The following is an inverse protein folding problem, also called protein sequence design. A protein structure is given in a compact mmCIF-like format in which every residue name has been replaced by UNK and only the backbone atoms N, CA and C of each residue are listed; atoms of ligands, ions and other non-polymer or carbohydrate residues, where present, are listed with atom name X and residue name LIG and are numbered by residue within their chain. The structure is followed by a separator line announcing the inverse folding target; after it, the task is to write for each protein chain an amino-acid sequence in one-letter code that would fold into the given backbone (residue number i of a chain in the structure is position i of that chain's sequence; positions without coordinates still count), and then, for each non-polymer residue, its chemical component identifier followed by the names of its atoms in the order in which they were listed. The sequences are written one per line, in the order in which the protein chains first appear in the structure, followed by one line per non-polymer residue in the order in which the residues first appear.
data_IF_125357340237
#
_entry.id   IF_125357340237
#
_cell.length_a   1.000
_cell.length_b   1.000
_cell.length_c   1.000
_cell.angle_alpha   90.00
_cell.angle_beta   90.00
_cell.angle_gamma   90.00
#
_symmetry.space_group_name_H-M   'P 1'
#
loop_
_entity.id
_entity.type
_entity.pdbx_description
1 polymer ?
#
# COMPACT_ATOMS: atom_id res chain seq x y z
N UNK A 1 -3.19 10.20 -19.04
CA UNK A 1 -2.48 8.27 -18.45
C UNK A 1 -1.70 8.64 -17.55
N UNK A 2 -1.51 7.49 -17.23
CA UNK A 2 -0.56 6.89 -15.70
C UNK A 2 0.79 7.11 -15.83
N UNK A 3 1.37 7.72 -15.11
CA UNK A 3 2.85 7.80 -15.46
C UNK A 3 3.91 6.76 -14.30
N UNK A 4 4.60 5.91 -14.40
CA UNK A 4 5.29 5.25 -13.63
C UNK A 4 6.48 6.45 -13.45
N UNK A 5 6.91 6.71 -11.86
CA UNK A 5 7.63 7.85 -11.43
C UNK A 5 8.60 6.92 -10.23
N UNK A 6 9.37 7.54 -9.49
CA UNK A 6 10.33 7.17 -9.20
C UNK A 6 10.13 6.37 -8.08
N UNK A 7 9.06 7.24 -7.13
CA UNK A 7 8.14 6.78 -6.35
C UNK A 7 7.12 5.84 -6.34
N UNK A 8 7.11 4.75 -7.56
CA UNK A 8 6.59 3.51 -7.82
C UNK A 8 7.56 2.33 -7.87
N UNK A 9 9.32 2.48 -7.68
CA UNK A 9 10.47 2.24 -7.76
C UNK A 9 10.24 1.27 -5.99
N UNK A 10 10.69 -0.10 -6.40
CA UNK A 10 11.21 -1.11 -5.38
C UNK A 10 12.64 -0.89 -5.48
N UNK A 11 13.70 -0.77 -5.99
CA UNK A 11 14.53 -0.59 -6.76
C UNK A 11 15.23 -2.14 -7.20
N UNK A 12 14.14 -2.61 -7.43
CA UNK A 12 14.74 -4.42 -8.10
C UNK A 12 13.90 -4.50 -9.41
N UNK A 13 15.02 -4.08 -10.34
CA UNK A 13 14.91 -4.02 -11.76
C UNK A 13 13.78 -4.49 -12.38
N UNK A 14 14.21 -6.13 -12.57
CA UNK A 14 12.91 -7.03 -12.31
C UNK A 14 11.79 -6.71 -12.46
N UNK A 15 11.28 -6.55 -10.71
CA UNK A 15 9.72 -6.31 -10.77
C UNK A 15 9.64 -4.50 -10.80
N UNK A 16 10.61 -3.16 -10.92
CA UNK A 16 10.23 -2.52 -11.65
C UNK A 16 10.05 -2.11 -12.97
N UNK A 17 10.35 -3.20 -13.65
CA UNK A 17 9.95 -3.01 -15.18
C UNK A 17 8.71 -4.02 -15.23
N UNK A 18 8.49 -4.65 -14.56
CA UNK A 18 6.86 -5.49 -14.73
C UNK A 18 5.94 -4.88 -14.05
N UNK A 19 6.22 -3.71 -13.06
CA UNK A 19 5.17 -2.67 -12.80
C UNK A 19 5.26 -1.69 -13.89
N UNK A 20 5.77 -1.39 -14.59
CA UNK A 20 6.12 -0.66 -15.45
C UNK A 20 5.29 -0.90 -16.46
N UNK A 21 5.06 -2.53 -16.67
CA UNK A 21 4.42 -3.23 -17.89
C UNK A 21 2.33 -2.63 -17.48
N UNK A 22 2.59 -2.62 -16.42
CA UNK A 22 0.98 -2.65 -15.45
C UNK A 22 0.92 -1.32 -16.20
N UNK A 23 1.36 -0.32 -15.66
CA UNK A 23 1.32 1.12 -16.18
C UNK A 23 0.77 1.09 -17.77
N UNK A 24 1.30 0.40 -18.50
CA UNK A 24 1.18 0.79 -19.65
C UNK A 24 -0.06 -0.25 -20.29
N UNK A 25 -0.46 -1.50 -19.13
CA UNK A 25 -1.93 -1.92 -19.54
C UNK A 25 -3.05 -1.09 -18.97
N UNK A 26 -2.55 -0.30 -18.39
CA UNK A 26 -4.14 0.50 -17.54
C UNK A 26 -4.17 2.03 -18.61
N UNK A 27 -3.04 2.17 -19.28
CA UNK A 27 -3.14 3.28 -20.42
C UNK A 27 -3.46 2.75 -21.51
N UNK A 28 -3.59 1.64 -21.99
CA UNK A 28 -4.19 0.95 -23.00
C UNK A 28 -5.77 0.58 -22.30
N UNK A 29 -6.05 0.51 -21.24
CA UNK A 29 -7.59 0.42 -21.07
C UNK A 29 -7.91 1.72 -21.18
N UNK A 30 -7.38 2.75 -20.99
CA UNK A 30 -7.77 4.39 -20.91
C UNK A 30 -7.70 4.76 -22.63
N UNK A 31 -7.26 3.93 -23.38
CA UNK A 31 -7.44 4.36 -24.72
C UNK A 31 -8.57 3.61 -25.28
N UNK A 32 -8.79 2.38 -24.93
CA UNK A 32 -9.65 1.74 -25.64
C UNK A 32 -11.39 2.57 -25.30
N UNK A 33 -10.90 3.14 -23.76
CA UNK A 33 -12.12 3.69 -22.57
C UNK A 33 -12.56 4.84 -23.92
N UNK A 34 -11.70 5.47 -24.46
CA UNK A 34 -11.22 6.73 -25.43
C UNK A 34 -12.24 6.83 -26.94
N UNK A 35 -11.87 5.43 -27.37
CA UNK A 35 -12.08 5.29 -28.49
C UNK A 35 -13.50 4.21 -28.77
N UNK A 36 -14.66 4.66 -28.38
CA UNK A 36 -15.60 4.11 -29.03
C UNK A 36 -16.20 3.63 -30.36
N UNK A 37 -15.88 3.81 -31.05
CA UNK A 37 -16.50 3.73 -32.11
C UNK A 37 -15.37 2.78 -33.40
N UNK A 38 -14.95 1.59 -32.64
CA UNK A 38 -14.06 0.72 -32.84
C UNK A 38 -15.12 -0.48 -33.40
N UNK A 39 -14.72 -1.01 -34.31
CA UNK A 39 -15.50 -2.08 -34.76
C UNK A 39 -15.16 -3.27 -34.30
N UNK A 40 -13.71 -3.64 -33.59
CA UNK A 40 -12.96 -4.20 -32.88
C UNK A 40 -12.65 -4.11 -31.44
N UNK A 41 -13.50 -3.48 -30.75
CA UNK A 41 -13.42 -3.41 -28.98
C UNK A 41 -13.91 -4.25 -28.10
N UNK A 42 -14.24 -4.82 -28.70
CA UNK A 42 -14.28 -6.51 -27.73
C UNK A 42 -13.35 -6.87 -27.93
N UNK A 43 -12.80 -6.99 -28.85
CA UNK A 43 -11.24 -8.00 -28.93
C UNK A 43 -10.18 -7.51 -28.23
N UNK A 44 -10.02 -6.14 -28.80
CA UNK A 44 -9.29 -5.35 -27.74
C UNK A 44 -9.30 -5.40 -26.01
N UNK A 45 -10.66 -5.48 -25.73
CA UNK A 45 -11.20 -5.92 -24.17
C UNK A 45 -10.18 -7.62 -24.19
N UNK A 46 -11.10 -8.11 -24.73
CA UNK A 46 -10.30 -9.74 -24.47
C UNK A 46 -8.92 -9.74 -24.53
N UNK A 47 -8.15 -9.36 -24.98
CA UNK A 47 -6.74 -9.26 -25.40
C UNK A 47 -6.07 -8.65 -23.95
N UNK A 48 -7.12 -7.60 -23.66
CA UNK A 48 -6.51 -6.57 -22.71
C UNK A 48 -6.54 -7.51 -21.45
N UNK A 49 -7.32 -8.22 -21.29
CA UNK A 49 -8.27 -8.77 -20.02
C UNK A 49 -7.23 -10.14 -20.03
N UNK A 50 -6.77 -11.02 -21.51
CA UNK A 50 -5.71 -11.93 -21.24
C UNK A 50 -4.25 -11.18 -21.09
N UNK A 51 -3.78 -9.84 -21.56
CA UNK A 51 -2.32 -9.91 -21.50
C UNK A 51 -2.64 -9.58 -19.24
N UNK A 52 -3.70 -8.72 -18.85
CA UNK A 52 -3.69 -8.73 -17.35
C UNK A 52 -3.39 -9.72 -16.45
N UNK A 53 -4.33 -11.05 -17.00
CA UNK A 53 -4.04 -11.92 -16.50
C UNK A 53 -2.69 -12.84 -16.84
N UNK A 54 -2.20 -12.63 -17.53
CA UNK A 54 -0.65 -13.44 -17.66
C UNK A 54 0.67 -12.65 -17.04
N UNK A 55 0.05 -11.16 -16.80
CA UNK A 55 1.07 -10.40 -15.90
C UNK A 55 0.67 -10.48 -14.55
N UNK A 56 -0.52 -10.74 -14.51
CA UNK A 56 -0.90 -11.23 -12.59
C UNK A 56 -0.15 -12.75 -12.19
N UNK A 57 -0.09 -13.49 -13.37
CA UNK A 57 0.52 -14.77 -12.83
C UNK A 57 1.58 -14.80 -12.74
N UNK A 58 2.59 -13.95 -13.84
CA UNK A 58 3.95 -14.18 -13.83
C UNK A 58 4.20 -12.88 -12.72
N UNK A 59 4.38 -11.60 -12.92
CA UNK A 59 4.47 -10.75 -11.50
C UNK A 59 4.77 -11.06 -10.05
N UNK A 60 2.71 -11.55 -10.14
CA UNK A 60 3.10 -11.97 -9.04
C UNK A 60 4.05 -13.18 -8.51
N UNK A 61 3.84 -14.12 -8.98
CA UNK A 61 4.85 -15.34 -8.74
C UNK A 61 6.23 -14.79 -8.72
N UNK A 62 7.03 -13.52 -9.37
CA UNK A 62 8.40 -13.35 -9.96
C UNK A 62 8.41 -12.53 -8.10
N UNK A 63 7.81 -11.77 -7.89
CA UNK A 63 7.37 -10.88 -6.45
C UNK A 63 7.44 -11.68 -5.36
N UNK A 64 6.52 -12.28 -5.24
CA UNK A 64 6.01 -13.71 -3.70
C UNK A 64 7.26 -14.36 -4.09
N UNK A 65 8.23 -14.76 -4.74
CA UNK A 65 9.31 -15.55 -5.16
C UNK A 65 10.25 -14.91 -4.05
N UNK A 66 10.58 -13.57 -4.76
CA UNK A 66 11.53 -12.59 -4.24
C UNK A 66 11.36 -11.93 -2.55
N UNK A 67 9.65 -12.42 -1.94
CA UNK A 67 9.90 -11.60 -0.67
C UNK A 67 9.53 -13.21 0.25
N UNK A 68 9.69 -14.38 -0.48
CA UNK A 68 10.11 -15.56 0.36
C UNK A 68 11.73 -15.67 0.39
N UNK A 69 12.06 -15.33 -0.35
CA UNK A 69 13.93 -15.02 -0.21
C UNK A 69 14.38 -14.64 0.47
N UNK A 70 13.75 -13.33 0.93
CA UNK A 70 14.16 -12.29 1.57
C UNK A 70 13.39 -12.36 3.59
N UNK A 71 12.45 -13.54 3.34
CA UNK A 71 11.38 -13.69 4.41
C UNK A 71 10.57 -12.35 4.62
N UNK A 72 10.24 -11.77 3.86
CA UNK A 72 9.14 -10.20 4.13
C UNK A 72 8.01 -10.67 4.42
N UNK A 73 8.13 -10.03 5.87
CA UNK A 73 6.89 -10.22 6.87
C UNK A 73 5.65 -9.72 5.80
N UNK A 74 5.43 -9.54 5.02
CA UNK A 74 4.04 -9.03 4.34
C UNK A 74 3.70 -9.93 3.13
N UNK A 75 4.02 -10.98 3.48
CA UNK A 75 4.20 -12.04 2.17
C UNK A 75 2.80 -12.58 1.98
N UNK A 76 2.68 -13.10 3.18
CA UNK A 76 1.13 -13.94 3.34
C UNK A 76 -0.29 -12.95 2.97
N UNK A 77 0.05 -11.59 3.63
CA UNK A 77 -0.90 -10.74 2.96
C UNK A 77 -0.81 -10.11 1.84
N UNK A 78 0.34 -10.08 1.37
CA UNK A 78 0.18 -9.73 -0.54
C UNK A 78 -0.20 -10.53 -1.11
N UNK A 79 0.35 -12.06 -1.01
CA UNK A 79 -0.52 -13.46 -1.58
C UNK A 79 -1.86 -13.04 -1.60
N UNK A 80 -2.40 -12.56 -0.44
CA UNK A 80 -3.96 -12.68 -0.21
C UNK A 80 -4.61 -11.73 -1.21
N UNK A 81 -3.87 -10.51 -1.19
CA UNK A 81 -4.22 -9.03 -2.78
C UNK A 81 -3.91 -9.94 -3.66
N UNK A 82 -3.02 -10.56 -4.38
CA UNK A 82 -2.62 -11.09 -5.51
C UNK A 82 -3.56 -12.24 -5.72
N UNK A 83 -4.26 -12.88 -5.13
CA UNK A 83 -5.47 -13.69 -5.31
C UNK A 83 -6.63 -13.17 -5.08
N UNK A 84 -6.97 -11.70 -5.06
CA UNK A 84 -8.18 -10.98 -5.50
C UNK A 84 -8.48 -10.22 -6.00
N UNK A 85 -7.11 -9.56 -6.87
CA UNK A 85 -6.65 -9.13 -8.20
C UNK A 85 -6.80 -10.47 -8.98
N UNK A 86 -6.32 -11.56 -8.72
CA UNK A 86 -6.32 -12.80 -10.20
C UNK A 86 -8.09 -12.58 -10.56
N UNK A 87 -8.59 -12.63 -8.92
CA UNK A 87 -10.21 -13.27 -9.17
C UNK A 87 -10.64 -12.20 -9.58
N UNK A 88 -10.75 -10.88 -9.55
CA UNK A 88 -11.25 -9.79 -9.87
C UNK A 88 -11.37 -9.69 -11.63
N UNK A 89 -10.33 -9.69 -12.08
CA UNK A 89 -9.83 -9.78 -13.62
C UNK A 89 -10.63 -11.05 -14.10
N UNK A 90 -10.78 -12.19 -13.29
CA UNK A 90 -11.47 -13.21 -14.13
C UNK A 90 -13.36 -12.60 -14.14
N UNK A 91 -13.50 -11.97 -12.84
CA UNK A 91 -14.87 -11.48 -13.21
C UNK A 91 -14.90 -10.90 -14.36
N UNK A 92 -14.38 -10.08 -14.46
CA UNK A 92 -14.43 -8.98 -16.19
C UNK A 92 -14.03 -9.68 -17.09
N UNK A 93 -13.77 -10.69 -17.46
CA UNK A 93 -13.46 -12.06 -18.29
C UNK A 93 -14.75 -12.82 -18.21
N UNK A 94 -15.46 -12.97 -17.55
CA UNK A 94 -16.92 -13.45 -17.33
C UNK A 94 -17.76 -12.03 -17.81
N UNK A 95 -18.15 -11.38 -17.50
CA UNK A 95 -18.71 -10.31 -17.63
C UNK A 95 -18.95 -10.36 -19.61
N UNK A 96 -20.77 -9.75 -19.67
CA UNK A 96 -21.07 -9.56 -20.65
C UNK A 96 -20.52 -8.84 -22.05
N UNK A 97 -18.99 -8.99 -22.10
CA UNK A 97 -17.86 -8.27 -23.41
C UNK A 97 -18.80 -8.16 -24.66
N UNK A 98 -19.60 -9.21 -25.02
CA UNK A 98 -20.28 -9.11 -26.34
C UNK A 98 -20.99 -8.38 -26.87
N UNK A 99 -21.97 -7.93 -25.48
CA UNK A 99 -23.08 -6.54 -25.64
C UNK A 99 -22.31 -5.63 -25.82
N UNK A 100 -22.40 -4.87 -26.75
CA UNK A 100 -21.60 -3.31 -27.25
C UNK A 100 -22.56 -2.45 -26.41
N UNK A 101 -23.60 -3.03 -26.07
CA UNK A 101 -24.28 -1.59 -24.50
C UNK A 101 -23.55 -2.08 -23.13
N UNK A 102 -22.81 -2.97 -23.32
CA UNK A 102 -22.20 -2.96 -21.70
C UNK A 102 -20.50 -2.68 -21.87
N UNK A 103 -19.85 -3.07 -23.19
CA UNK A 103 -18.15 -2.62 -23.08
C UNK A 103 -17.72 -1.02 -22.22
N UNK A 104 -18.54 -0.38 -22.58
CA UNK A 104 -18.35 0.82 -21.98
C UNK A 104 -17.99 0.58 -20.60
N UNK A 105 -19.22 0.52 -19.98
CA UNK A 105 -19.08 0.19 -18.49
C UNK A 105 -18.12 -0.82 -18.11
N UNK A 106 -17.76 -2.24 -18.74
CA UNK A 106 -17.01 -2.85 -18.56
C UNK A 106 -15.64 -2.34 -18.06
N UNK A 107 -15.23 -1.53 -19.66
CA UNK A 107 -14.13 -0.87 -19.68
C UNK A 107 -13.52 0.64 -18.59
N UNK A 108 -14.90 1.00 -17.93
CA UNK A 108 -14.56 2.09 -17.04
C UNK A 108 -14.37 1.22 -15.90
N UNK A 109 -15.22 0.17 -15.15
CA UNK A 109 -14.81 -0.35 -14.24
C UNK A 109 -13.46 -1.10 -13.82
N UNK A 110 -13.40 -1.60 -15.04
CA UNK A 110 -11.96 -2.45 -15.42
C UNK A 110 -10.81 -1.29 -15.19
N UNK A 111 -11.14 -0.33 -15.61
CA UNK A 111 -9.94 0.78 -15.18
C UNK A 111 -10.24 1.70 -14.10
N UNK A 112 -11.03 1.83 -13.24
CA UNK A 112 -11.42 2.15 -12.19
C UNK A 112 -10.93 1.23 -11.22
N UNK A 113 -10.76 -0.32 -11.24
CA UNK A 113 -10.55 -0.83 -10.53
C UNK A 113 -8.87 -1.19 -10.56
N UNK A 114 -8.31 -1.13 -11.68
CA UNK A 114 -6.79 -1.16 -12.33
C UNK A 114 -6.41 -0.12 -11.56
N UNK A 115 -6.86 1.30 -11.68
CA UNK A 115 -6.20 2.50 -11.29
C UNK A 115 -6.04 2.09 -9.50
N UNK A 116 -7.09 1.87 -8.63
CA UNK A 116 -7.46 2.06 -7.34
C UNK A 116 -6.39 0.65 -6.86
N UNK A 117 -6.43 -0.10 -7.61
CA UNK A 117 -5.10 -1.66 -7.27
C UNK A 117 -3.70 -0.90 -6.87
N UNK A 118 -3.65 -0.34 -8.78
CA UNK A 118 -2.34 0.39 -8.75
C UNK A 118 -1.83 0.94 -7.46
N UNK A 119 -2.90 2.23 -7.09
CA UNK A 119 -2.42 3.17 -5.54
C UNK A 119 -2.44 2.03 -4.68
N UNK A 120 -3.22 1.17 -4.71
CA UNK A 120 -3.32 0.51 -2.85
C UNK A 120 -2.35 -0.60 -2.52
N UNK A 121 -1.92 -0.73 -3.59
CA UNK A 121 -0.92 -2.12 -3.99
C UNK A 121 0.81 -1.98 -4.08
N UNK A 122 0.95 -0.90 -5.19
CA UNK A 122 2.40 -0.79 -5.58
C UNK A 122 2.63 0.31 -3.83
N UNK A 123 1.94 1.60 -4.38
CA UNK A 123 2.64 2.68 -3.42
C UNK A 123 2.04 2.31 -1.68
N UNK A 124 1.25 1.75 -1.57
CA UNK A 124 0.79 0.82 -0.32
C UNK A 124 1.50 -0.59 0.10
N UNK A 125 2.05 -1.54 -0.71
CA UNK A 125 2.37 -2.42 -0.18
C UNK A 125 3.73 -2.64 -0.71
N UNK A 126 3.89 -2.80 -2.25
CA UNK A 126 5.28 -3.31 -2.91
C UNK A 126 6.49 -2.42 -2.64
N UNK A 127 6.09 -1.04 -2.90
CA UNK A 127 7.51 0.38 -2.19
C UNK A 127 7.78 -0.24 -1.13
N UNK A 128 7.48 -1.22 0.10
CA UNK A 128 7.79 -2.11 1.00
C UNK A 128 8.68 -3.00 1.05
N UNK A 129 8.68 -3.70 0.11
CA UNK A 129 9.32 -4.72 -0.07
C UNK A 129 10.81 -5.07 0.53
N UNK A 130 11.29 -5.73 1.34
CA UNK A 130 12.99 -5.58 1.53
C UNK A 130 13.07 -4.31 2.28
N UNK A 131 12.28 -3.42 2.62
CA UNK A 131 12.54 -1.93 3.16
C UNK A 131 12.29 -2.53 5.10
N UNK A 132 11.67 -3.31 4.87
CA UNK A 132 10.92 -4.17 6.67
C UNK A 132 12.28 -4.92 7.01
N UNK A 133 13.13 -5.41 7.78
CA UNK A 133 14.60 -5.82 8.08
C UNK A 133 13.52 -7.15 8.31
N UNK A 134 14.11 -8.38 8.47
CA UNK A 134 13.61 -9.55 9.75
C UNK A 134 13.52 -8.77 10.81
N UNK A 135 12.20 -9.45 11.54
CA UNK A 135 12.01 -9.49 12.68
C UNK A 135 12.99 -9.13 13.87
N UNK A 136 13.91 -10.56 13.45
CA UNK A 136 14.91 -10.21 14.85
C UNK A 136 16.21 -9.40 14.77
N UNK A 137 16.04 -8.49 13.50
CA UNK A 137 16.97 -7.35 13.39
C UNK A 137 16.46 -6.35 14.59
N UNK A 138 15.11 -5.82 14.10
CA UNK A 138 14.53 -4.60 14.57
C UNK A 138 14.34 -4.76 16.51
N UNK A 139 13.89 -5.89 16.43
CA UNK A 139 14.36 -6.78 18.63
C UNK A 139 15.79 -6.75 18.90
N UNK A 140 16.57 -6.17 18.04
CA UNK A 140 17.98 -6.09 18.75
C UNK A 140 18.15 -4.63 19.52
N UNK A 141 17.14 -3.84 19.25
CA UNK A 141 17.66 -2.38 19.85
C UNK A 141 16.48 -2.98 21.41
N UNK A 142 16.58 -1.59 21.95
CA UNK A 142 16.29 -2.10 23.86
C UNK A 142 14.77 -1.62 23.29
N UNK A 143 14.44 -0.47 23.01
CA UNK A 143 13.39 0.44 22.33
C UNK A 143 13.27 0.16 20.51
N UNK A 144 12.26 -0.75 19.89
CA UNK A 144 12.06 -0.62 18.52
C UNK A 144 11.65 0.28 18.28
N UNK A 145 10.47 1.08 19.35
CA UNK A 145 9.83 2.24 18.85
C UNK A 145 10.09 3.61 19.51
N UNK A 146 11.24 3.98 19.69
CA UNK A 146 12.04 4.97 19.98
C UNK A 146 12.26 6.01 18.70
N UNK A 147 11.31 7.62 19.21
CA UNK A 147 11.59 8.43 18.14
C UNK A 147 13.21 9.22 18.44
N UNK A 148 13.80 9.23 17.55
CA UNK A 148 15.34 9.53 17.19
C UNK A 148 15.52 10.46 16.44
N UNK A 149 16.57 11.33 16.51
CA UNK A 149 16.76 12.87 15.80
C UNK A 149 17.07 12.29 14.08
N UNK A 150 17.49 10.85 14.13
CA UNK A 150 17.06 10.22 12.46
C UNK A 150 16.13 10.66 11.46
N UNK A 151 14.95 10.69 12.45
CA UNK A 151 13.26 10.93 11.98
C UNK A 151 12.88 12.17 11.83
N UNK A 152 13.57 13.48 12.41
CA UNK A 152 13.64 15.03 12.01
C UNK A 152 13.14 15.53 10.66
N UNK A 153 12.60 15.47 10.09
CA UNK A 153 12.17 16.48 9.22
C UNK A 153 12.43 17.49 9.17
N UNK A 154 12.69 18.88 10.52
CA UNK A 154 13.06 20.28 10.45
C UNK A 154 11.56 20.54 10.52
N UNK A 155 11.10 20.50 10.08
CA UNK A 155 9.13 20.63 10.40
C UNK A 155 8.58 20.50 11.22
N UNK A 156 8.33 21.66 12.16
CA UNK A 156 8.03 21.54 13.37
C UNK A 156 6.80 20.58 13.86
N UNK A 157 5.63 21.12 13.29
CA UNK A 157 4.35 20.39 13.36
C UNK A 157 4.44 18.93 13.21
N UNK A 158 5.30 18.66 12.01
CA UNK A 158 5.53 17.45 11.38
C UNK A 158 6.49 16.54 12.33
N UNK A 159 7.39 17.34 13.04
CA UNK A 159 8.19 16.18 13.72
C UNK A 159 7.62 15.97 15.29
N UNK A 160 6.89 17.01 15.50
CA UNK A 160 5.64 16.90 17.00
C UNK A 160 4.34 15.83 16.34
N UNK A 161 4.23 15.93 16.03
CA UNK A 161 3.23 14.78 15.15
C UNK A 161 3.48 13.23 15.04
N UNK A 162 4.58 13.38 14.50
CA UNK A 162 5.68 11.88 14.57
C UNK A 162 6.07 11.34 15.78
N UNK A 163 6.19 12.17 16.45
CA UNK A 163 6.68 11.61 18.17
C UNK A 163 5.42 11.35 18.52
N UNK A 164 4.09 11.91 18.65
CA UNK A 164 2.90 11.10 18.94
C UNK A 164 2.50 9.57 18.16
N UNK A 165 2.34 9.66 17.30
CA UNK A 165 2.63 8.46 16.09
C UNK A 165 3.64 7.53 16.55
N UNK A 166 4.87 7.59 16.97
CA UNK A 166 5.63 6.76 17.61
C UNK A 166 5.31 6.23 19.49
N UNK A 167 4.91 7.31 19.97
CA UNK A 167 4.07 7.01 21.07
C UNK A 167 3.04 6.07 20.93
N UNK A 168 2.04 6.20 20.72
CA UNK A 168 1.09 5.38 19.92
C UNK A 168 1.48 4.48 19.75
N UNK A 169 2.30 3.85 18.64
CA UNK A 169 2.61 2.34 18.39
C UNK A 169 3.61 1.61 19.35
N UNK A 170 4.12 2.47 20.42
CA UNK A 170 5.04 2.14 21.04
C UNK A 170 4.02 1.47 22.47
N UNK A 171 2.98 2.27 22.63
CA UNK A 171 1.74 1.70 23.33
C UNK A 171 1.35 0.41 22.81
N UNK A 172 0.79 0.25 21.57
CA UNK A 172 0.63 -1.57 20.81
C UNK A 172 2.00 -2.22 20.99
N UNK A 173 3.05 -2.06 20.57
CA UNK A 173 3.89 -2.91 20.88
C UNK A 173 3.90 -3.33 22.10
N UNK A 174 4.04 -2.78 23.16
CA UNK A 174 4.36 -3.31 24.63
C UNK A 174 2.78 -3.58 25.23
N UNK A 175 1.87 -3.65 24.34
CA UNK A 175 0.45 -4.28 25.14
C UNK A 175 1.03 -5.68 24.12
N UNK A 176 1.25 -6.15 22.79
CA UNK A 176 1.31 -7.43 22.26
C UNK A 176 2.55 -8.05 22.62
N UNK A 177 3.90 -7.48 23.20
CA UNK A 177 4.54 -8.15 23.92
C UNK A 177 4.61 -8.56 25.51
N UNK A 178 3.43 -8.04 25.83
CA UNK A 178 3.23 -8.11 27.16
C UNK A 178 2.21 -9.84 27.63
N UNK A 179 2.23 -10.32 26.23
CA UNK A 179 1.54 -11.48 26.12
C UNK A 179 0.16 -12.55 27.17
N UNK A 180 -0.23 -11.51 26.90
CA UNK A 180 -1.89 -11.63 27.78
C UNK A 180 -2.82 -11.16 26.67
N UNK A 181 -2.99 -12.36 25.67
CA UNK A 181 -3.56 -12.40 24.63
C UNK A 181 -5.17 -12.27 24.86
N UNK A 182 -5.84 -12.54 25.99
CA UNK A 182 -7.39 -12.48 26.53
C UNK A 182 -7.71 -11.09 26.53
N UNK A 183 -6.95 -9.99 27.42
CA UNK A 183 -6.93 -8.91 27.81
C UNK A 183 -6.45 -8.00 26.74
N UNK A 184 -5.18 -8.35 25.98
CA UNK A 184 -4.77 -7.75 24.89
C UNK A 184 -5.97 -7.07 23.58
N UNK A 185 -7.22 -7.92 23.36
CA UNK A 185 -7.98 -7.22 22.15
C UNK A 185 -8.61 -6.21 22.31
N UNK A 186 -9.48 -6.08 23.39
CA UNK A 186 -10.06 -4.93 23.23
C UNK A 186 -9.07 -3.37 23.44
N UNK A 187 -7.95 -3.54 24.08
CA UNK A 187 -6.89 -2.40 24.50
C UNK A 187 -6.32 -1.92 23.05
N UNK A 188 -5.96 -3.29 21.81
CA UNK A 188 -5.19 -3.42 21.32
C UNK A 188 -6.07 -2.80 19.94
N UNK A 189 -7.61 -2.99 20.09
CA UNK A 189 -8.29 -2.46 18.90
C UNK A 189 -8.47 -0.68 19.66
N UNK A 190 -8.76 -0.07 20.90
CA UNK A 190 -8.89 0.61 21.07
C UNK A 190 -7.29 1.75 20.77
N UNK A 191 -6.07 0.78 20.58
CA UNK A 191 -4.93 1.57 20.28
C UNK A 191 -4.71 2.18 18.76
N UNK A 192 -5.23 0.74 17.72
CA UNK A 192 -5.27 0.93 16.48
C UNK A 192 -6.24 2.25 16.56
N UNK A 193 -7.47 2.24 16.91
CA UNK A 193 -8.86 3.73 16.43
C UNK A 193 -8.25 4.33 16.79
N UNK A 194 -7.13 4.65 17.97
CA UNK A 194 -6.36 5.87 17.98
C UNK A 194 -5.65 6.35 17.29
N UNK A 195 -4.70 5.27 17.19
CA UNK A 195 -3.67 5.20 15.63
C UNK A 195 -4.12 5.87 14.82
N UNK A 196 -5.14 5.30 14.22
CA UNK A 196 -6.30 5.62 13.40
C UNK A 196 -7.34 7.57 13.09
N UNK A 197 -7.33 7.58 14.03
CA UNK A 197 -7.63 9.10 13.93
C UNK A 197 -6.81 10.31 14.15
N UNK A 198 -5.72 9.55 14.54
CA UNK A 198 -4.75 10.83 14.68
C UNK A 198 -3.38 10.47 13.72
N UNK A 199 -3.34 9.16 13.04
CA UNK A 199 -2.68 9.15 11.16
C UNK A 199 -3.62 9.82 10.14
N UNK A 200 -4.85 10.13 10.25
CA UNK A 200 -5.75 11.14 9.75
C UNK A 200 -5.32 12.38 9.59
N UNK A 201 -5.02 12.49 10.99
CA UNK A 201 -4.92 14.44 11.26
C UNK A 201 -3.56 14.57 11.18
N UNK A 202 -2.65 13.61 11.44
CA UNK A 202 -1.20 13.84 10.61
C UNK A 202 -0.91 14.25 9.54
N UNK A 203 -1.24 13.24 8.22
CA UNK A 203 -1.58 13.42 6.99
C UNK A 203 -2.65 14.65 6.41
N UNK A 204 -3.62 15.09 7.15
CA UNK A 204 -3.80 16.68 6.91
C UNK A 204 -3.38 17.82 7.25
N UNK A 205 -2.64 18.04 8.32
CA UNK A 205 -1.48 18.77 8.33
C UNK A 205 -0.69 18.55 7.80
N UNK A 206 0.01 17.40 7.56
CA UNK A 206 1.14 17.58 6.52
C UNK A 206 0.84 17.80 4.95
N UNK A 207 -0.12 17.28 4.60
CA UNK A 207 -1.18 17.85 3.21
C UNK A 207 -1.29 18.77 3.05
N UNK A 208 -2.08 19.56 4.02
CA UNK A 208 -2.11 21.13 3.73
C UNK A 208 -0.92 22.16 3.79
N UNK A 209 0.40 21.58 4.79
CA UNK A 209 1.65 22.27 4.80
C UNK A 209 2.30 22.15 2.92
N UNK A 210 2.47 20.88 2.59
CA UNK A 210 2.86 20.74 1.55
C UNK A 210 2.08 21.31 0.14
N UNK A 211 0.96 21.64 0.54
CA UNK A 211 0.36 22.10 -0.57
C UNK A 211 0.31 23.86 -0.26
N UNK A 212 1.02 24.52 0.56
CA UNK A 212 0.85 25.39 0.77
C UNK A 212 2.03 26.29 0.27
N UNK A 213 2.84 25.32 0.44
CA UNK A 213 4.88 25.54 -0.12
C UNK A 213 4.95 25.11 -1.49
N UNK A 214 3.60 24.40 -2.53
CA UNK A 214 3.86 23.85 -3.93
C UNK A 214 4.48 22.78 -4.17
N UNK A 215 4.46 21.64 -2.87
CA UNK A 215 5.69 20.79 -3.13
C UNK A 215 4.76 19.81 -4.37
N UNK A 216 5.85 19.31 -5.22
CA UNK A 216 5.39 18.86 -6.24
C UNK A 216 5.22 17.27 -6.00
N UNK A 217 5.47 16.81 -5.02
CA UNK A 217 5.61 15.44 -4.75
C UNK A 217 3.95 15.27 -3.76
N UNK A 218 3.28 16.13 -3.68
CA UNK A 218 2.29 16.18 -2.78
C UNK A 218 1.38 15.08 -3.33
N UNK A 219 0.79 14.77 -4.82
CA UNK A 219 -0.03 13.78 -5.14
C UNK A 219 0.32 12.17 -4.74
N UNK A 220 1.73 11.95 -5.05
CA UNK A 220 2.08 10.74 -4.19
C UNK A 220 2.34 10.70 -2.86
N UNK A 221 2.35 11.12 -2.05
CA UNK A 221 1.96 11.66 -1.09
C UNK A 221 0.75 11.23 -0.03
N UNK A 222 0.15 11.98 -0.70
CA UNK A 222 -1.32 11.76 -0.41
C UNK A 222 -2.07 10.23 -0.80
N UNK A 223 -1.31 10.09 -1.99
CA UNK A 223 -1.69 8.27 -2.41
C UNK A 223 -1.31 7.23 -1.31
N UNK A 224 0.05 7.60 -1.05
CA UNK A 224 0.49 6.66 0.12
C UNK A 224 0.16 7.00 1.61
N UNK A 225 -0.51 8.09 1.91
CA UNK A 225 -1.16 8.20 3.10
C UNK A 225 -2.51 7.50 3.05
N UNK A 226 -3.46 7.72 1.79
CA UNK A 226 -4.78 7.29 1.46
C UNK A 226 -4.88 5.83 1.57
N UNK A 227 -3.53 5.34 1.01
CA UNK A 227 -3.57 3.70 1.12
C UNK A 227 -3.25 2.86 2.41
N UNK A 228 -2.14 3.63 3.09
CA UNK A 228 -2.20 3.49 4.65
C UNK A 228 -3.10 3.81 5.79
N UNK A 229 -4.25 4.78 5.79
CA UNK A 229 -5.71 4.84 6.52
C UNK A 229 -6.43 3.89 5.83
N UNK A 230 -6.44 3.21 4.65
CA UNK A 230 -7.70 1.90 4.00
C UNK A 230 -7.04 1.13 4.67
N UNK A 231 -5.58 0.55 4.92
CA UNK A 231 -5.04 -0.44 5.46
C UNK A 231 -5.55 -0.41 7.29
N UNK A 232 -5.17 0.64 7.65
CA UNK A 232 -5.91 0.41 9.15
C UNK A 232 -7.22 0.84 9.19
N UNK A 233 -7.94 1.03 8.22
CA UNK A 233 -9.94 0.78 8.07
C UNK A 233 -10.01 -0.74 8.25
N UNK A 234 -9.23 -1.42 7.23
CA UNK A 234 -9.21 -3.14 7.24
C UNK A 234 -8.52 -3.89 8.20
N UNK A 235 -7.83 -3.12 9.13
CA UNK A 235 -7.13 -3.87 10.48
C UNK A 235 -8.68 -4.44 11.28
N UNK A 236 -9.72 -5.45 11.17
CA UNK A 236 -10.17 -6.55 11.26
C UNK A 236 -9.78 -8.06 12.24
N UNK A 237 -9.83 -7.53 13.65
CA UNK A 237 -8.98 -8.66 14.63
C UNK A 237 -9.97 -9.49 14.69
N UNK A 238 -11.10 -9.58 14.45
CA UNK A 238 -12.61 -10.01 14.53
C UNK A 238 -12.24 -11.51 13.84
N UNK A 239 -11.15 -11.98 12.44
CA UNK A 239 -11.28 -13.08 11.86
C UNK A 239 -10.08 -13.36 11.73
N UNK A 240 -9.69 -13.49 13.21
CA UNK A 240 -8.11 -14.11 13.47
C UNK A 240 -8.31 -15.46 13.64
N UNK A 241 -7.30 -16.48 12.78
CA UNK A 241 -7.47 -17.63 12.82
C UNK A 241 -6.53 -18.26 13.74
N UNK A 242 -6.07 -19.68 13.73
CA UNK A 242 -5.36 -20.31 14.62
C UNK A 242 -3.86 -20.02 15.96
N UNK A 243 -3.93 -18.84 15.18
CA UNK A 243 -2.94 -18.05 16.39
C UNK A 243 -2.52 -16.13 16.10
N UNK A 244 -3.56 -15.96 17.11
CA UNK A 244 -3.87 -14.41 17.05
C UNK A 244 -2.49 -13.75 17.66
N UNK A 245 -1.65 -14.14 18.33
CA UNK A 245 -0.61 -13.06 18.71
C UNK A 245 0.72 -13.18 17.43
N UNK A 246 0.82 -14.20 16.76
CA UNK A 246 1.46 -14.00 15.60
C UNK A 246 0.82 -12.89 14.85
N UNK A 247 -0.39 -13.18 14.17
CA UNK A 247 -0.74 -11.76 13.49
C UNK A 247 -0.58 -10.40 14.19
N UNK A 248 -0.77 -10.13 15.72
CA UNK A 248 -1.07 -9.15 16.31
C UNK A 248 0.93 -8.71 15.95
N UNK A 249 1.82 -9.36 16.55
CA UNK A 249 3.19 -9.00 16.30
C UNK A 249 3.40 -8.43 14.35
N UNK A 250 3.00 -9.41 13.68
CA UNK A 250 3.11 -8.52 12.29
C UNK A 250 2.18 -7.34 12.15
N UNK A 251 1.30 -6.93 12.90
CA UNK A 251 0.72 -5.38 12.33
C UNK A 251 1.65 -4.42 13.07
N UNK A 252 1.95 -5.16 14.28
CA UNK A 252 2.74 -3.83 14.89
C UNK A 252 4.46 -3.60 14.38
N UNK A 253 4.81 -4.87 13.82
CA UNK A 253 5.71 -4.96 12.73
C UNK A 253 5.43 -3.91 11.62
N UNK A 254 4.59 -4.47 10.63
CA UNK A 254 3.91 -2.91 9.55
C UNK A 254 3.54 -1.95 9.54
N UNK A 255 3.13 -1.96 11.28
CA UNK A 255 3.15 -0.04 11.70
C UNK A 255 4.18 0.39 11.73
N UNK A 256 5.11 0.00 12.52
CA UNK A 256 6.23 0.82 12.81
C UNK A 256 7.34 0.55 11.73
N UNK A 257 7.08 -0.38 10.80
CA UNK A 257 7.45 -0.48 9.59
C UNK A 257 7.45 0.91 8.37
N UNK A 258 6.20 0.62 8.51
CA UNK A 258 5.20 1.60 7.10
C UNK A 258 5.72 3.05 7.64
N UNK A 259 5.74 3.34 9.58
CA UNK A 259 5.73 4.91 9.86
C UNK A 259 7.48 5.21 9.68
N UNK A 260 8.20 4.43 9.73
CA UNK A 260 9.86 4.55 9.99
C UNK A 260 10.09 4.85 8.89
N UNK A 261 9.72 4.20 7.82
CA UNK A 261 10.08 4.11 6.04
C UNK A 261 9.70 5.43 5.50
N UNK A 262 8.14 5.38 5.60
CA UNK A 262 7.69 6.66 5.19
C UNK A 262 8.18 8.13 5.73
N UNK A 263 8.76 8.50 7.12
CA UNK A 263 9.34 9.18 7.44
C UNK A 263 10.94 9.65 6.43
N UNK A 264 11.69 8.43 6.50
CA UNK A 264 13.18 8.44 6.26
C UNK A 264 13.03 8.60 4.74
N UNK A 265 11.79 7.94 3.93
CA UNK A 265 12.32 8.04 2.42
C UNK A 265 11.20 8.64 1.70
N UNK A 266 10.18 9.57 2.44
CA UNK A 266 8.79 10.50 1.65
C UNK A 266 9.33 11.85 2.61
N UNK A 267 8.88 11.68 4.07
CA UNK A 267 8.34 12.72 4.77
C UNK A 267 10.00 14.04 4.80
N UNK A 268 10.86 12.81 4.65
CA UNK A 268 12.27 14.13 4.54
C UNK A 268 12.54 14.25 3.46
N UNK A 269 11.80 14.43 2.71
CA UNK A 269 12.04 14.80 1.42
C UNK A 269 11.16 16.56 1.25
N UNK A 270 10.36 16.43 2.05
CA UNK A 270 9.47 18.04 2.11
C UNK A 270 10.58 18.95 1.97
N UNK A 271 10.74 20.10 1.33
CA UNK A 271 11.17 20.78 2.13
C UNK A 271 10.91 21.82 3.15
N UNK A 272 11.88 22.28 3.97
CA UNK A 272 11.34 23.62 5.22
C UNK A 272 11.27 24.84 4.78
N UNK A 273 9.82 25.51 4.77
CA UNK A 273 9.77 26.90 3.81
C UNK A 273 10.85 27.62 5.55
N UNK A 274 11.43 28.31 4.24
CA UNK A 274 12.59 29.45 4.98
C UNK A 274 11.81 30.62 5.39
#
# INVERSE_FOLDING_TARGET
MFQFTDDCLIGIKELDDEHRRLFSLINQAMDILNHTDSNDRCTQITHLLEELTQYADTHFAHEEAYMEQIRDPELLRQRMQHSLFRDKIRDFSFADIDDPGKQQQVVTDLLNFLAKWLYHHILGSDIMIGKLPPLEEWMIRDNPCEFTDDYLTGIEIVDLEHQQLFCIVERAYQLVKSNDVITCYDELLSIIHELTDYTVTHFADEEAYMEKIGYEGLAAQKNAHASFVARLESINLIELDENPQKYMESLIEFLLGWLINHILYSDKKIPVQA
#
